data_IF_482656655242
#
_entry.id   IF_482656655242
#
_cell.length_a   1.000
_cell.length_b   1.000
_cell.length_c   1.000
_cell.angle_alpha   90.00
_cell.angle_beta   90.00
_cell.angle_gamma   90.00
#
_symmetry.space_group_name_H-M   'P 1'
#
loop_
_entity.id
_entity.type
_entity.pdbx_description
1 polymer ?
#
# COMPACT_ATOMS: atom_id res chain seq x y z
N UNK A 1 13.64 18.10 -8.75
CA UNK A 1 12.98 17.95 -7.06
C UNK A 1 11.90 16.50 -7.29
N UNK A 2 12.25 15.39 -6.14
CA UNK A 2 11.76 14.70 -6.19
C UNK A 2 10.31 14.68 -6.44
N UNK A 3 9.59 15.79 -6.09
CA UNK A 3 7.99 15.58 -5.84
C UNK A 3 7.32 16.03 -7.85
N UNK A 4 8.42 16.41 -8.11
CA UNK A 4 8.13 16.84 -9.72
C UNK A 4 8.12 15.26 -10.80
N UNK A 5 9.14 14.54 -10.23
CA UNK A 5 8.79 13.26 -10.47
C UNK A 5 7.51 11.95 -10.04
N UNK A 6 7.23 12.33 -8.86
CA UNK A 6 5.75 11.69 -8.32
C UNK A 6 4.53 11.67 -9.89
N UNK A 7 4.52 12.46 -10.15
CA UNK A 7 3.47 12.46 -11.17
C UNK A 7 3.60 11.66 -12.20
N UNK A 8 4.65 11.88 -12.87
CA UNK A 8 5.27 11.06 -13.91
C UNK A 8 5.41 9.69 -13.56
N UNK A 9 5.88 8.92 -12.44
CA UNK A 9 6.28 7.84 -11.86
C UNK A 9 4.77 7.09 -11.47
N UNK A 10 4.23 7.54 -11.02
CA UNK A 10 2.63 7.58 -10.75
C UNK A 10 1.82 6.79 -12.16
N UNK A 11 1.89 7.66 -13.04
CA UNK A 11 1.14 7.91 -14.64
C UNK A 11 1.98 6.89 -15.27
N UNK A 12 3.34 6.44 -15.12
CA UNK A 12 4.02 5.12 -15.69
C UNK A 12 3.20 3.83 -14.81
N UNK A 13 2.83 4.33 -13.83
CA UNK A 13 2.37 2.52 -12.80
C UNK A 13 1.52 2.35 -13.00
N UNK A 14 0.51 3.55 -13.35
CA UNK A 14 -0.68 3.24 -13.69
C UNK A 14 -1.01 2.53 -15.37
N UNK A 15 0.37 3.14 -16.21
CA UNK A 15 -0.18 2.38 -17.58
C UNK A 15 0.81 1.23 -17.68
N UNK A 16 1.73 0.70 -16.78
CA UNK A 16 2.29 -0.36 -16.99
C UNK A 16 1.10 -1.62 -16.28
N UNK A 17 0.38 -1.54 -15.28
CA UNK A 17 -0.40 -1.74 -14.79
C UNK A 17 -1.65 -2.30 -15.36
N UNK A 18 -1.86 -1.29 -16.31
CA UNK A 18 -3.04 -1.71 -16.57
C UNK A 18 -2.93 -2.58 -17.93
N UNK A 19 -1.49 -1.73 -18.36
CA UNK A 19 -1.11 -2.68 -19.79
C UNK A 19 -0.56 -4.02 -19.34
N UNK A 20 0.01 -4.63 -18.21
CA UNK A 20 -0.07 -5.91 -17.73
C UNK A 20 -1.13 -6.30 -17.78
N UNK A 21 -2.38 -6.49 -17.12
CA UNK A 21 -3.71 -6.81 -16.70
C UNK A 21 -4.64 -7.27 -18.39
N UNK A 22 -3.92 -5.94 -18.88
CA UNK A 22 -4.49 -6.41 -20.76
C UNK A 22 -4.11 -7.32 -21.14
N UNK A 23 -2.69 -7.58 -21.26
CA UNK A 23 -1.39 -8.76 -21.43
C UNK A 23 -2.29 -10.02 -21.08
N UNK A 24 -2.28 -9.97 -20.05
CA UNK A 24 -2.76 -11.37 -19.16
C UNK A 24 -4.27 -11.80 -19.10
N UNK A 25 -4.75 -10.53 -19.42
CA UNK A 25 -6.33 -10.96 -19.74
C UNK A 25 -7.38 -10.90 -18.47
N UNK A 26 -6.34 -10.15 -17.71
CA UNK A 26 -7.10 -10.70 -15.80
C UNK A 26 -8.25 -10.14 -15.89
N UNK A 27 -8.74 -8.96 -16.52
CA UNK A 27 -9.76 -8.29 -16.39
C UNK A 27 -11.51 -9.03 -16.29
N UNK A 28 -11.35 -10.31 -17.22
CA UNK A 28 -12.21 -11.42 -17.03
C UNK A 28 -12.60 -11.98 -15.61
N UNK A 29 -11.70 -11.69 -14.88
CA UNK A 29 -11.64 -12.07 -13.20
C UNK A 29 -12.53 -10.93 -12.28
N UNK A 30 -12.67 -9.90 -12.68
CA UNK A 30 -13.14 -8.42 -12.22
C UNK A 30 -14.68 -8.96 -12.35
N UNK A 31 -15.23 -8.41 -11.28
CA UNK A 31 -16.68 -8.49 -11.00
C UNK A 31 -17.18 -7.54 -11.80
N UNK A 32 -18.23 -7.99 -12.63
CA UNK A 32 -19.19 -7.44 -13.66
C UNK A 32 -20.37 -6.64 -13.12
N UNK A 33 -20.50 -5.73 -13.51
CA UNK A 33 -21.92 -5.00 -13.80
C UNK A 33 -22.28 -4.40 -15.25
N UNK A 34 -23.46 -4.48 -15.25
CA UNK A 34 -24.15 -4.06 -16.23
C UNK A 34 -24.22 -2.66 -15.86
N UNK A 35 -24.15 -1.77 -16.49
CA UNK A 35 -24.03 -0.62 -16.69
C UNK A 35 -24.56 0.32 -17.98
N UNK A 36 -25.47 0.65 -18.37
CA UNK A 36 -26.38 0.71 -19.80
C UNK A 36 -26.17 0.19 -21.01
N UNK A 37 -26.44 -1.28 -20.32
CA UNK A 37 -26.60 -2.42 -21.53
C UNK A 37 -25.08 -2.94 -21.48
N UNK A 38 -23.87 -2.18 -20.91
CA UNK A 38 -22.10 -2.89 -21.43
C UNK A 38 -21.90 -3.66 -20.15
N UNK A 39 -21.30 -4.48 -19.83
CA UNK A 39 -20.54 -5.37 -19.10
C UNK A 39 -19.52 -4.44 -18.87
N UNK A 40 -19.41 -4.13 -17.83
CA UNK A 40 -18.12 -3.13 -17.25
C UNK A 40 -17.40 -3.95 -16.00
N UNK A 41 -15.98 -3.78 -15.68
CA UNK A 41 -15.20 -4.33 -14.57
C UNK A 41 -15.74 -3.38 -13.58
N UNK A 42 -15.94 -3.86 -12.52
CA UNK A 42 -16.44 -2.96 -11.31
C UNK A 42 -15.94 -3.48 -10.11
N UNK A 43 -15.34 -3.29 -9.09
CA UNK A 43 -14.75 -3.81 -8.03
C UNK A 43 -15.80 -4.19 -6.99
N UNK A 44 -15.88 -4.83 -6.16
CA UNK A 44 -16.48 -5.01 -5.08
C UNK A 44 -16.36 -3.96 -3.73
N UNK A 45 -17.46 -3.95 -3.58
CA UNK A 45 -17.35 -2.82 -1.81
C UNK A 45 -16.25 -3.15 -1.16
N UNK A 46 -15.54 -4.22 -0.83
CA UNK A 46 -14.53 -4.78 0.25
C UNK A 46 -13.09 -4.48 -0.51
N UNK A 47 -13.08 -4.51 -1.74
CA UNK A 47 -11.77 -4.91 -2.89
C UNK A 47 -11.87 -2.97 -3.07
N UNK A 48 -12.92 -2.52 -3.15
CA UNK A 48 -13.02 -0.78 -3.59
C UNK A 48 -12.50 -0.03 -2.14
N UNK A 49 -12.52 -0.79 -1.25
CA UNK A 49 -12.23 -0.03 0.43
C UNK A 49 -10.48 -0.06 0.57
N UNK A 50 -9.95 -1.59 -0.21
CA UNK A 50 -8.59 -2.35 -0.08
C UNK A 50 -8.08 -1.33 -0.77
N UNK A 51 -8.58 -1.19 -1.91
CA UNK A 51 -7.81 0.03 -2.73
C UNK A 51 -7.73 1.10 -2.35
N UNK A 52 -8.67 1.70 -1.37
CA UNK A 52 -8.40 2.88 -0.77
C UNK A 52 -7.55 2.90 -0.20
N UNK A 53 -7.51 2.20 0.96
CA UNK A 53 -6.35 1.89 1.62
C UNK A 53 -4.88 1.93 0.99
N UNK A 54 -5.00 0.67 0.09
CA UNK A 54 -3.48 1.25 -0.81
C UNK A 54 -3.40 2.34 -1.45
N UNK A 55 -4.18 3.31 -2.00
CA UNK A 55 -4.01 4.41 -2.20
C UNK A 55 -3.59 5.69 -1.44
N UNK A 56 -3.94 5.48 0.26
CA UNK A 56 -3.96 6.34 1.30
C UNK A 56 -2.20 5.60 1.40
N UNK A 57 -1.73 4.11 1.70
CA UNK A 57 -0.78 4.10 1.91
C UNK A 57 0.25 4.35 0.68
N UNK A 58 0.58 4.47 -0.28
CA UNK A 58 0.87 5.67 -1.81
C UNK A 58 0.46 6.83 -1.14
N UNK A 59 -0.22 7.46 -0.42
CA UNK A 59 0.02 8.81 -0.40
C UNK A 59 1.18 8.79 0.94
N UNK A 60 0.58 8.46 1.81
CA UNK A 60 1.50 8.05 2.70
C UNK A 60 3.26 8.04 2.46
N UNK A 61 3.63 7.14 2.07
CA UNK A 61 4.75 6.77 1.43
C UNK A 61 5.40 7.72 0.85
N UNK A 62 4.49 8.86 0.26
CA UNK A 62 4.96 9.80 -0.96
C UNK A 62 5.61 10.90 0.07
N UNK A 63 4.38 11.27 0.78
CA UNK A 63 4.18 12.54 1.94
C UNK A 63 5.86 12.54 2.64
N UNK A 64 5.75 11.24 3.47
CA UNK A 64 7.10 11.23 4.05
C UNK A 64 8.75 11.50 3.67
N UNK A 65 8.44 11.46 2.19
CA UNK A 65 9.59 11.94 1.47
C UNK A 65 9.89 14.00 1.40
N UNK A 66 8.82 14.53 1.58
CA UNK A 66 8.39 15.96 1.76
C UNK A 66 8.49 16.41 3.29
N UNK A 67 9.21 15.68 4.32
CA UNK A 67 9.42 16.18 5.76
C UNK A 67 10.64 16.86 5.37
N UNK A 68 10.73 18.01 5.99
CA UNK A 68 12.47 18.53 5.92
C UNK A 68 12.47 18.19 7.63
N UNK A 69 13.84 18.15 7.99
CA UNK A 69 14.55 17.53 9.30
C UNK A 69 14.10 16.16 9.65
N UNK A 70 13.45 15.35 8.92
CA UNK A 70 13.50 13.65 8.83
C UNK A 70 14.33 12.75 7.97
N UNK A 71 14.92 12.36 8.90
CA UNK A 71 15.57 11.12 7.90
C UNK A 71 14.58 10.43 7.08
N UNK A 72 14.87 10.40 5.50
CA UNK A 72 14.39 9.61 4.97
C UNK A 72 14.29 8.14 4.71
N UNK A 73 15.45 7.67 4.99
CA UNK A 73 15.91 6.53 5.41
C UNK A 73 15.31 5.78 6.87
N UNK A 74 15.38 6.78 7.49
CA UNK A 74 14.55 6.46 9.54
C UNK A 74 13.22 6.05 8.86
N UNK A 75 12.85 7.02 8.07
CA UNK A 75 10.97 6.75 7.66
C UNK A 75 10.87 6.03 7.23
N UNK A 76 11.21 5.72 6.24
CA UNK A 76 10.99 4.33 5.34
C UNK A 76 11.34 2.94 5.90
N UNK A 77 12.59 2.75 6.92
CA UNK A 77 12.73 1.59 7.86
C UNK A 77 11.41 1.53 9.05
N UNK A 78 11.48 2.42 9.44
CA UNK A 78 10.39 2.94 10.40
C UNK A 78 8.60 2.27 9.75
N UNK A 79 8.70 2.51 8.47
CA UNK A 79 6.87 2.42 7.74
C UNK A 79 7.01 0.83 7.13
N UNK A 80 8.57 0.27 7.12
CA UNK A 80 8.48 -1.03 6.62
C UNK A 80 8.86 -1.73 7.51
N UNK A 81 9.48 -1.11 8.66
CA UNK A 81 9.72 -2.45 9.29
C UNK A 81 8.23 -2.93 10.28
N UNK A 82 7.73 -1.48 10.40
CA UNK A 82 6.18 -1.54 11.38
C UNK A 82 5.14 -2.52 10.60
N UNK A 83 5.30 -2.70 8.75
CA UNK A 83 4.38 -3.69 8.32
C UNK A 83 4.91 -4.85 8.71
N UNK A 84 6.10 -5.22 8.92
CA UNK A 84 6.24 -6.72 9.14
C UNK A 84 6.13 -7.42 10.43
N UNK A 85 6.02 -6.20 11.12
CA UNK A 85 5.33 -6.13 12.66
C UNK A 85 3.98 -6.80 12.30
N UNK A 86 3.15 -5.75 11.64
CA UNK A 86 1.64 -5.67 11.71
C UNK A 86 1.16 -6.87 10.38
N UNK A 87 1.84 -7.62 9.87
CA UNK A 87 1.31 -8.71 9.23
C UNK A 87 1.33 -10.33 9.93
N UNK A 88 2.15 -10.35 11.15
CA UNK A 88 1.51 -11.48 12.03
C UNK A 88 0.56 -11.38 12.52
N UNK A 89 0.57 -10.15 13.40
CA UNK A 89 -0.44 -9.67 14.28
C UNK A 89 -2.02 -9.78 13.25
N UNK A 90 -2.32 -9.23 11.70
CA UNK A 90 -3.28 -9.56 11.43
C UNK A 90 -3.56 -11.09 11.03
N UNK A 91 -2.29 -11.92 10.82
CA UNK A 91 -3.01 -13.71 10.99
C UNK A 91 -3.40 -14.09 11.93
N UNK A 92 -2.99 -13.28 12.99
CA UNK A 92 -3.26 -14.11 14.12
C UNK A 92 -4.50 -13.37 14.46
N UNK A 93 -4.78 -11.81 14.26
CA UNK A 93 -6.04 -11.69 14.57
C UNK A 93 -7.09 -12.32 13.56
N UNK A 94 -6.77 -13.03 12.38
CA UNK A 94 -7.58 -13.55 11.70
C UNK A 94 -7.65 -15.16 11.59
N UNK A 95 -6.72 -15.94 13.03
CA UNK A 95 -7.19 -17.10 13.56
C UNK A 95 -6.36 -17.75 12.58
N UNK A 96 -5.34 -17.27 11.75
CA UNK A 96 -4.39 -18.55 10.66
C UNK A 96 -3.10 -18.41 11.74
N UNK A 97 -2.82 -19.91 11.50
CA UNK A 97 -1.25 -20.04 11.71
C UNK A 97 -0.29 -19.21 11.28
N UNK A 98 0.60 -18.82 12.09
CA UNK A 98 1.39 -17.95 11.40
C UNK A 98 3.01 -18.71 11.06
N UNK A 99 3.61 -19.21 9.83
CA UNK A 99 4.77 -20.08 9.31
C UNK A 99 5.85 -19.46 10.31
N UNK A 100 6.45 -20.10 10.62
CA UNK A 100 7.68 -20.29 11.41
C UNK A 100 8.78 -18.96 11.00
N UNK A 101 8.97 -19.09 9.97
CA UNK A 101 9.49 -18.47 9.32
C UNK A 101 9.59 -16.66 8.96
N UNK A 102 8.08 -16.60 9.47
CA UNK A 102 7.56 -15.25 9.35
C UNK A 102 7.88 -14.66 10.92
N UNK A 103 8.39 -15.52 11.58
CA UNK A 103 9.01 -15.28 12.86
C UNK A 103 10.35 -14.62 12.99
N UNK A 104 11.38 -16.03 12.12
CA UNK A 104 12.73 -15.24 11.79
C UNK A 104 12.73 -14.19 11.24
N UNK A 105 11.76 -13.78 9.63
CA UNK A 105 12.13 -12.72 9.04
C UNK A 105 11.19 -11.07 9.84
N UNK A 106 10.46 -11.38 11.16
CA UNK A 106 10.34 -10.52 11.72
C UNK A 106 11.42 -10.15 12.78
N UNK A 107 12.17 -11.26 13.04
CA UNK A 107 13.83 -11.24 14.09
C UNK A 107 14.67 -10.54 13.25
N UNK A 108 15.03 -10.93 12.08
CA UNK A 108 16.12 -10.18 11.49
C UNK A 108 15.70 -8.88 11.01
N UNK A 109 14.37 -8.37 11.22
CA UNK A 109 13.69 -7.03 10.58
C UNK A 109 14.13 -6.15 11.83
N UNK A 110 13.66 -6.66 12.80
CA UNK A 110 13.66 -6.02 14.09
C UNK A 110 15.46 -5.87 14.76
N UNK A 111 16.12 -6.84 14.29
CA UNK A 111 17.73 -6.92 14.45
C UNK A 111 18.14 -5.25 13.59
N UNK A 112 17.83 -5.48 12.01
CA UNK A 112 18.00 -4.59 11.05
C UNK A 112 17.72 -3.30 11.94
N UNK A 113 16.19 -3.27 12.67
CA UNK A 113 15.82 -1.90 12.98
C UNK A 113 16.69 -1.47 14.19
N UNK A 114 17.00 -2.49 15.24
CA UNK A 114 17.87 -1.85 16.22
C UNK A 114 19.21 -1.73 16.09
N UNK A 115 20.03 -2.16 14.73
CA UNK A 115 21.28 -1.60 14.38
C UNK A 115 20.84 -0.33 14.06
N UNK A 116 20.09 0.22 12.80
CA UNK A 116 20.07 1.12 12.31
C UNK A 116 19.59 2.21 13.24
N UNK A 117 19.00 1.82 14.53
CA UNK A 117 18.94 3.04 15.47
C UNK A 117 19.89 2.87 16.20
N UNK A 118 20.53 2.30 16.78
CA UNK A 118 22.42 2.37 17.20
C UNK A 118 23.49 3.29 16.56
N UNK A 119 22.86 2.87 15.53
CA UNK A 119 23.74 3.12 14.39
C UNK A 119 23.34 5.46 14.24
N UNK A 120 22.62 5.53 14.91
CA UNK A 120 22.29 7.54 14.23
C UNK A 120 22.45 8.23 15.44
N UNK A 121 23.09 9.24 15.62
CA UNK A 121 23.19 10.49 16.00
C UNK A 121 21.36 10.71 16.78
N UNK A 122 21.69 11.15 17.97
CA UNK A 122 20.10 11.62 18.03
C UNK A 122 19.39 12.65 17.58
N UNK A 123 19.96 13.34 16.99
CA UNK A 123 19.57 14.92 16.36
C UNK A 123 18.65 14.32 14.64
N UNK A 124 19.55 12.83 14.52
CA UNK A 124 19.29 12.42 12.90
C UNK A 124 17.34 11.33 13.59
N UNK A 125 17.06 11.00 14.61
CA UNK A 125 15.74 10.16 15.26
C UNK A 125 15.33 11.18 15.40
N UNK A 126 15.22 12.89 15.60
CA UNK A 126 13.88 13.78 16.24
C UNK A 126 13.20 13.42 14.66
N UNK A 127 11.96 13.38 15.24
CA UNK A 127 10.88 13.18 14.00
C UNK A 127 9.75 14.14 14.66
N UNK A 128 9.32 14.75 13.25
CA UNK A 128 7.77 15.47 13.61
C UNK A 128 6.76 15.27 14.04
N UNK A 129 5.93 15.37 14.95
CA UNK A 129 4.73 15.23 15.03
C UNK A 129 3.74 14.55 13.65
N UNK A 130 3.61 15.67 12.49
CA UNK A 130 3.50 15.13 11.68
C UNK A 130 4.01 14.05 10.74
N UNK A 131 5.14 13.89 11.08
CA UNK A 131 6.21 12.59 10.45
C UNK A 131 5.41 11.05 11.76
N UNK A 132 5.06 11.46 12.52
CA UNK A 132 4.59 10.68 12.98
C UNK A 132 3.32 10.41 12.91
N UNK A 133 2.37 10.90 12.88
CA UNK A 133 1.02 10.97 12.47
C UNK A 133 0.97 9.93 11.09
N UNK A 134 2.00 10.69 9.85
CA UNK A 134 1.77 9.79 8.79
C UNK A 134 2.00 8.54 8.83
N UNK A 135 3.25 8.07 9.92
CA UNK A 135 3.22 6.81 10.44
C UNK A 135 2.51 5.86 10.41
N UNK A 136 1.83 6.41 11.63
CA UNK A 136 0.20 5.46 11.75
C UNK A 136 -0.91 5.45 11.00
N UNK A 137 -0.60 6.87 9.99
CA UNK A 137 -1.94 6.58 8.71
C UNK A 137 -1.47 5.11 8.04
N UNK A 138 -0.32 5.41 7.35
CA UNK A 138 -0.03 4.10 6.94
C UNK A 138 0.59 2.81 7.58
N UNK A 139 0.66 2.88 8.41
CA UNK A 139 0.16 1.67 9.34
C UNK A 139 -0.78 0.81 8.90
N UNK A 140 -1.78 1.95 9.81
CA UNK A 140 -3.27 1.64 9.68
C UNK A 140 -3.89 0.98 8.24
N UNK A 141 -3.31 1.83 7.23
CA UNK A 141 -3.72 1.64 5.69
C UNK A 141 -3.43 0.14 5.51
N UNK A 142 -2.01 -0.22 5.86
CA UNK A 142 -1.52 -1.35 5.76
C UNK A 142 -2.25 -3.05 6.65
N UNK A 143 -2.66 -2.10 7.92
CA UNK A 143 -3.33 -3.52 8.98
C UNK A 143 -4.87 -3.57 8.06
N UNK A 144 -5.29 -2.49 7.58
CA UNK A 144 -6.76 -2.50 7.14
C UNK A 144 -6.99 -3.84 5.93
N UNK A 145 -5.82 -3.24 4.53
CA UNK A 145 -5.33 -3.39 3.58
C UNK A 145 -5.29 -5.39 3.74
N UNK A 146 -4.26 -5.20 5.04
CA UNK A 146 -3.88 -6.82 4.87
C UNK A 146 -5.36 -8.10 5.26
N UNK A 147 -6.15 -7.10 6.41
CA UNK A 147 -7.08 -7.94 7.15
C UNK A 147 -7.86 -8.00 5.80
N UNK A 148 -8.03 -7.30 4.71
CA UNK A 148 -9.28 -7.45 3.70
C UNK A 148 -8.29 -8.77 2.71
N UNK A 149 -7.17 -8.39 2.78
CA UNK A 149 -6.36 -9.64 1.69
C UNK A 149 -6.58 -10.91 2.19
N UNK A 150 -6.40 -10.84 3.48
CA UNK A 150 -6.55 -12.12 4.19
C UNK A 150 -7.73 -12.89 4.19
N UNK A 151 -8.79 -12.33 4.43
CA UNK A 151 -10.10 -12.89 4.18
C UNK A 151 -10.59 -12.73 2.75
N UNK A 152 -10.04 -12.25 2.00
CA UNK A 152 -10.90 -12.63 0.36
C UNK A 152 -9.83 -13.06 -0.76
N UNK A 153 -8.77 -12.49 -0.27
CA UNK A 153 -7.62 -13.60 -1.38
C UNK A 153 -7.17 -14.49 -0.60
N UNK A 154 -6.53 -14.65 0.11
CA UNK A 154 -5.61 -15.51 0.69
C UNK A 154 -6.89 -16.79 0.83
N UNK A 155 -7.40 -17.28 -0.35
CA UNK A 155 -8.17 -19.18 -0.41
C UNK A 155 -7.33 -19.44 -1.21
N UNK A 156 -7.48 -20.88 -1.15
CA UNK A 156 -6.60 -21.90 -2.15
C UNK A 156 -7.38 -21.54 -3.73
N UNK A 157 -8.41 -21.14 -3.94
CA UNK A 157 -8.79 -20.33 -5.30
C UNK A 157 -8.19 -19.25 -5.99
N UNK A 158 -7.34 -19.75 -7.18
CA UNK A 158 -6.47 -18.37 -7.80
C UNK A 158 -6.89 -17.84 -8.31
N UNK A 159 -8.12 -17.88 -8.91
CA UNK A 159 -9.47 -17.22 -9.56
C UNK A 159 -10.10 -16.09 -8.53
N UNK A 160 -10.04 -16.04 -7.47
CA UNK A 160 -10.27 -15.50 -6.15
C UNK A 160 -8.98 -14.25 -6.10
N UNK A 161 -8.33 -14.82 -5.75
CA UNK A 161 -7.19 -13.90 -5.79
C UNK A 161 -6.35 -13.21 -6.96
N UNK A 162 -6.50 -13.65 -7.94
CA UNK A 162 -6.90 -12.84 -8.77
C UNK A 162 -7.78 -11.51 -9.17
N UNK A 163 -9.09 -12.00 -8.88
CA UNK A 163 -9.71 -11.07 -9.11
C UNK A 163 -10.11 -10.17 -7.98
N UNK A 164 -9.31 -10.35 -6.24
CA UNK A 164 -9.33 -9.55 -5.47
C UNK A 164 -7.89 -8.19 -6.12
N UNK A 165 -7.12 -8.36 -6.71
CA UNK A 165 -5.60 -8.18 -7.49
C UNK A 165 -6.13 -7.02 -8.12
N UNK A 166 -7.23 -7.60 -9.11
CA UNK A 166 -7.55 -6.79 -10.11
C UNK A 166 -8.30 -5.32 -9.80
N UNK A 167 -9.11 -6.03 -9.18
CA UNK A 167 -10.11 -5.07 -8.32
C UNK A 167 -9.43 -4.00 -7.63
N UNK A 168 -8.28 -4.27 -6.37
CA UNK A 168 -8.11 -3.31 -6.19
C UNK A 168 -7.45 -2.31 -7.16
N UNK A 169 -6.34 -2.88 -7.53
CA UNK A 169 -5.23 -2.30 -8.82
C UNK A 169 -6.33 -1.16 -9.64
N UNK A 170 -7.57 -1.49 -10.19
CA UNK A 170 -8.30 -0.66 -10.94
C UNK A 170 -8.66 0.42 -9.66
N UNK A 171 -9.26 -0.05 -8.54
CA UNK A 171 -9.55 1.67 -7.76
C UNK A 171 -7.91 1.95 -6.88
N UNK A 172 -6.91 1.48 -6.36
CA UNK A 172 -5.79 2.54 -5.60
C UNK A 172 -5.18 3.15 -6.97
N UNK A 173 -4.61 2.48 -7.65
CA UNK A 173 -3.67 3.51 -8.77
C UNK A 173 -4.32 5.04 -9.44
N UNK A 174 -5.96 4.89 -10.28
CA UNK A 174 -6.48 5.53 -10.77
C UNK A 174 -6.62 6.64 -9.28
N UNK A 175 -7.52 6.18 -8.43
CA UNK A 175 -7.42 7.14 -7.43
C UNK A 175 -6.18 7.63 -6.92
N UNK A 176 -4.88 7.73 -6.88
CA UNK A 176 -4.07 8.40 -6.42
C UNK A 176 -3.53 9.36 -7.72
N UNK A 177 -3.57 8.66 -8.97
CA UNK A 177 -3.20 10.11 -9.88
C UNK A 177 -4.31 10.68 -9.77
N UNK A 178 -6.10 10.37 -9.94
CA UNK A 178 -6.88 11.46 -9.78
C UNK A 178 -6.18 13.05 -8.64
N UNK A 179 -6.29 12.28 -7.32
CA UNK A 179 -5.66 12.94 -6.09
C UNK A 179 -4.25 13.62 -7.04
N UNK A 180 -3.72 13.46 -7.21
CA UNK A 180 -2.26 14.07 -7.67
C UNK A 180 -3.30 14.66 -9.08
N UNK A 181 -3.65 14.57 -9.63
CA UNK A 181 -4.19 15.75 -10.38
C UNK A 181 -4.85 17.11 -9.93
N UNK A 182 -5.53 16.27 -9.28
CA UNK A 182 -6.33 17.50 -8.73
C UNK A 182 -5.85 18.48 -7.69
N UNK A 183 -4.89 17.92 -6.82
CA UNK A 183 -3.98 18.82 -6.11
C UNK A 183 -3.02 19.89 -7.32
N UNK A 184 -2.62 18.91 -8.24
CA UNK A 184 -1.99 20.31 -9.06
C UNK A 184 -3.26 21.28 -9.97
N UNK A 185 -3.96 20.77 -9.97
CA UNK A 185 -4.82 21.54 -10.42
C UNK A 185 -5.25 22.90 -9.62
N UNK A 186 -5.36 22.86 -8.19
CA UNK A 186 -5.82 23.37 -6.99
C UNK A 186 -4.22 24.49 -6.69
N UNK A 187 -3.42 23.63 -6.61
CA UNK A 187 -1.75 24.21 -6.68
C UNK A 187 -1.58 25.40 -7.35
N UNK A 188 -2.83 25.81 -8.85
CA UNK A 188 -2.60 26.82 -9.61
C UNK A 188 -3.24 27.74 -9.38
#
# INVERSE_FOLDING_TARGET
SGLSLLPISTLASLVGMFAFLSAMRWWRFAGQRRVLGLSLPFPGFWTFLSGVCTAGIIATTTLAYTFDGVSIVFMMLLMRGGVLVIAPLTDFASGRRVRWFSWIALGLSMAALLVAFLGKSESSLAMTWVAAVDVVFYLLGYFVRLRFMSRLAKSDDLDLTKRYFVEEQMTATPLVVGTLALLALIGH
#
